data_IF_456742888003
#
_entry.id   IF_456742888003
#
_cell.length_a   1.000
_cell.length_b   1.000
_cell.length_c   1.000
_cell.angle_alpha   90.00
_cell.angle_beta   90.00
_cell.angle_gamma   90.00
#
_symmetry.space_group_name_H-M   'P 1'
#
loop_
_entity.id
_entity.type
_entity.pdbx_description
1 polymer ?
#
# COMPACT_ATOMS: atom_id res chain seq x y z
N UNK A 1 -27.94 -11.79 -17.87
CA UNK A 1 -27.16 -12.05 -16.24
C UNK A 1 -26.06 -12.06 -16.20
N UNK A 2 -25.42 -13.45 -16.39
CA UNK A 2 -23.96 -14.33 -16.24
C UNK A 2 -23.11 -12.90 -16.82
N UNK A 3 -23.68 -12.76 -18.27
CA UNK A 3 -22.45 -11.97 -19.02
C UNK A 3 -22.50 -10.58 -18.28
N UNK A 4 -23.16 -10.23 -17.89
CA UNK A 4 -23.31 -8.80 -17.26
C UNK A 4 -22.73 -8.12 -16.03
N UNK A 5 -23.08 -9.40 -15.01
CA UNK A 5 -22.51 -9.52 -14.22
C UNK A 5 -20.37 -9.50 -13.66
N UNK A 6 -19.96 -10.65 -15.30
CA UNK A 6 -19.24 -10.34 -15.53
C UNK A 6 -17.86 -8.96 -15.92
N UNK A 7 -19.01 -8.47 -16.97
CA UNK A 7 -18.82 -7.18 -17.38
C UNK A 7 -18.11 -6.24 -15.86
N UNK A 8 -19.72 -6.20 -15.27
CA UNK A 8 -19.03 -4.82 -14.20
C UNK A 8 -18.45 -5.20 -13.03
N UNK A 9 -18.31 -6.79 -12.70
CA UNK A 9 -16.81 -6.85 -11.88
C UNK A 9 -15.46 -6.67 -12.19
N UNK A 10 -15.58 -6.92 -13.81
CA UNK A 10 -14.30 -6.15 -14.89
C UNK A 10 -13.89 -5.10 -14.76
N UNK A 11 -15.20 -4.28 -14.34
CA UNK A 11 -14.64 -2.90 -14.38
C UNK A 11 -14.55 -2.32 -13.38
N UNK A 12 -14.87 -2.87 -12.23
CA UNK A 12 -14.42 -2.45 -10.52
C UNK A 12 -12.77 -2.88 -10.36
N UNK A 13 -12.31 -4.52 -11.24
CA UNK A 13 -10.54 -4.49 -11.03
C UNK A 13 -10.14 -3.83 -11.64
N UNK A 14 -10.19 -3.87 -12.92
CA UNK A 14 -9.92 -2.13 -13.75
C UNK A 14 -9.54 -1.15 -12.60
N UNK A 15 -10.49 -0.62 -12.52
CA UNK A 15 -10.81 0.61 -11.60
C UNK A 15 -9.92 0.49 -10.46
N UNK A 16 -9.31 -0.67 -9.52
CA UNK A 16 -9.11 -0.88 -8.65
C UNK A 16 -7.24 -0.51 -9.08
N UNK A 17 -6.89 -1.37 -10.13
CA UNK A 17 -5.63 -1.59 -10.45
C UNK A 17 -4.95 -0.02 -11.13
N UNK A 18 -6.28 0.36 -12.08
CA UNK A 18 -5.98 2.33 -12.58
C UNK A 18 -5.22 2.88 -11.08
N UNK A 19 -6.49 2.96 -10.18
CA UNK A 19 -5.80 3.27 -8.31
C UNK A 19 -4.61 3.18 -8.09
N UNK A 20 -4.54 2.04 -8.19
CA UNK A 20 -2.77 1.55 -7.43
C UNK A 20 -1.30 1.56 -7.99
N UNK A 21 -1.88 2.03 -9.74
CA UNK A 21 -0.91 1.97 -9.98
C UNK A 21 0.10 3.15 -9.83
N UNK A 22 -0.49 4.31 -9.65
CA UNK A 22 0.06 5.77 -8.89
C UNK A 22 1.10 5.32 -7.83
N UNK A 23 0.02 4.83 -7.14
CA UNK A 23 1.26 4.04 -5.53
C UNK A 23 2.18 3.00 -5.83
N UNK A 24 1.89 2.37 -6.74
CA UNK A 24 2.74 1.44 -6.70
C UNK A 24 4.06 1.77 -7.29
N UNK A 25 4.25 2.52 -8.75
CA UNK A 25 5.42 3.87 -8.93
C UNK A 25 5.58 4.47 -7.80
N UNK A 26 5.32 5.16 -7.12
CA UNK A 26 5.60 5.89 -6.08
C UNK A 26 6.49 4.78 -5.14
N UNK A 27 6.17 3.77 -4.38
CA UNK A 27 6.71 2.69 -3.99
C UNK A 27 7.98 2.81 -4.87
N UNK A 28 8.07 2.25 -5.66
CA UNK A 28 9.22 1.72 -6.50
C UNK A 28 10.27 2.28 -6.24
N UNK A 29 9.76 3.74 -5.92
CA UNK A 29 11.33 5.22 -6.40
C UNK A 29 11.48 4.95 -4.55
N UNK A 30 10.04 5.27 -3.86
CA UNK A 30 10.23 5.50 -2.53
C UNK A 30 11.20 4.31 -1.72
N UNK A 31 11.26 3.44 -2.14
CA UNK A 31 11.97 2.43 -1.26
C UNK A 31 13.38 1.90 -1.92
N UNK A 32 13.91 2.37 -2.54
CA UNK A 32 15.44 2.71 -2.80
C UNK A 32 15.83 4.21 -2.33
N UNK A 33 15.16 5.28 -2.27
CA UNK A 33 15.48 6.17 -1.81
C UNK A 33 15.32 6.48 -0.18
N UNK A 34 14.62 5.47 0.25
CA UNK A 34 14.43 5.16 2.04
C UNK A 34 15.67 3.98 2.54
N UNK A 35 16.25 3.37 1.53
CA UNK A 35 17.21 2.57 1.12
C UNK A 35 19.03 3.45 1.31
N UNK A 36 18.55 4.39 0.82
CA UNK A 36 19.84 5.06 0.39
C UNK A 36 20.04 6.44 1.23
N UNK A 37 18.96 6.90 2.22
CA UNK A 37 19.25 7.05 2.79
C UNK A 37 19.59 6.80 4.29
N UNK A 38 19.31 5.28 4.66
CA UNK A 38 19.74 4.72 5.63
C UNK A 38 21.49 4.38 5.39
N UNK A 39 22.05 4.16 4.27
CA UNK A 39 23.40 3.93 3.71
C UNK A 39 24.24 5.14 4.31
N UNK A 40 23.58 6.48 3.71
CA UNK A 40 24.17 7.70 4.54
C UNK A 40 23.94 7.60 5.89
N UNK A 41 23.89 7.14 6.79
CA UNK A 41 23.54 7.36 8.46
C UNK A 41 22.66 8.26 8.94
N UNK A 42 20.86 8.34 7.98
CA UNK A 42 19.94 8.82 8.46
C UNK A 42 19.84 8.01 9.30
N UNK A 43 18.51 8.40 10.58
CA UNK A 43 18.33 7.83 11.80
C UNK A 43 16.91 7.04 10.97
N UNK A 44 16.97 5.74 11.78
CA UNK A 44 15.20 5.37 11.30
C UNK A 44 14.48 5.77 11.73
N UNK A 45 14.00 6.41 13.06
CA UNK A 45 12.73 7.15 13.14
C UNK A 45 12.43 8.59 12.31
N UNK A 46 13.54 9.26 11.36
CA UNK A 46 13.09 9.69 10.16
C UNK A 46 12.87 8.89 9.09
N UNK A 47 13.44 8.29 9.05
CA UNK A 47 13.75 7.49 7.52
C UNK A 47 12.34 6.23 7.14
N UNK A 48 11.77 6.11 8.66
CA UNK A 48 10.57 5.38 8.90
C UNK A 48 9.37 6.43 8.53
N UNK A 49 9.25 7.52 8.57
CA UNK A 49 7.80 8.15 8.09
C UNK A 49 7.99 8.51 6.72
N UNK A 50 8.91 8.21 5.89
CA UNK A 50 9.00 8.09 4.58
C UNK A 50 8.76 6.94 4.01
N UNK A 51 8.42 5.86 4.73
CA UNK A 51 8.32 4.30 4.68
C UNK A 51 7.01 3.98 4.03
N UNK A 52 6.38 2.91 3.34
CA UNK A 52 5.88 2.87 2.76
C UNK A 52 4.26 2.04 3.71
N UNK A 53 4.61 2.04 4.96
CA UNK A 53 2.86 2.27 5.31
C UNK A 53 2.43 3.58 5.50
N UNK A 54 2.93 4.40 6.17
CA UNK A 54 2.64 6.10 5.42
C UNK A 54 2.17 6.53 4.10
N UNK A 55 2.83 6.09 3.30
CA UNK A 55 2.48 5.75 2.06
C UNK A 55 0.76 5.62 1.62
N UNK A 56 0.82 3.90 2.50
CA UNK A 56 -0.63 3.78 2.10
C UNK A 56 -1.22 4.41 3.01
N UNK A 57 -1.33 4.63 4.12
CA UNK A 57 -2.47 5.63 4.87
C UNK A 57 -2.98 6.94 4.04
N UNK A 58 -1.28 7.75 3.63
CA UNK A 58 -2.11 8.80 3.06
C UNK A 58 -2.95 8.43 1.52
N UNK A 59 -2.28 7.54 0.45
CA UNK A 59 -3.12 6.93 -0.21
C UNK A 59 -4.51 6.43 -0.02
N UNK A 60 -4.63 5.82 1.42
CA UNK A 60 -5.94 5.19 1.46
C UNK A 60 -7.12 6.38 2.50
N UNK A 61 -6.62 7.44 2.70
CA UNK A 61 -7.76 9.07 3.11
C UNK A 61 -7.48 9.37 1.61
N UNK A 62 -7.10 10.02 0.91
CA UNK A 62 -7.10 10.34 -0.58
C UNK A 62 -8.07 9.48 -1.15
N UNK A 63 -8.23 8.15 -1.53
CA UNK A 63 -8.78 7.33 -1.99
C UNK A 63 -10.23 7.26 -1.37
N UNK A 64 -10.42 7.32 -0.01
CA UNK A 64 -11.73 7.51 0.97
C UNK A 64 -12.12 8.77 0.51
N UNK A 65 -11.72 9.78 0.16
CA UNK A 65 -12.27 11.45 -0.67
C UNK A 65 -12.80 11.08 -1.53
N UNK A 66 -12.09 10.53 -2.87
CA UNK A 66 -12.05 10.60 -4.12
C UNK A 66 -13.15 9.74 -4.14
N UNK A 67 -13.59 8.41 -3.39
CA UNK A 67 -14.53 7.06 -3.63
C UNK A 67 -16.04 7.60 -2.93
N UNK A 68 -15.85 8.44 -2.06
CA UNK A 68 -17.17 8.33 -1.15
C UNK A 68 -18.83 8.11 -1.41
N UNK A 69 -18.72 8.72 -3.03
CA UNK A 69 -20.07 8.74 -3.40
C UNK A 69 -20.08 7.48 -4.33
N UNK A 70 -19.12 6.91 -4.97
CA UNK A 70 -19.81 4.99 -5.07
C UNK A 70 -20.07 4.46 -4.07
N UNK A 71 -21.50 3.33 -4.93
CA UNK A 71 -22.15 2.71 -3.91
C UNK A 71 -21.20 1.23 -3.42
N UNK A 72 -19.74 0.94 -4.34
CA UNK A 72 -18.98 -0.03 -4.20
C UNK A 72 -17.65 0.56 -3.34
N UNK A 73 -17.57 1.70 -3.05
CA UNK A 73 -16.29 2.19 -2.48
C UNK A 73 -15.38 1.55 -1.73
N UNK A 74 -16.01 0.73 -0.77
CA UNK A 74 -15.24 0.41 0.15
C UNK A 74 -14.25 -0.96 -0.73
N UNK A 75 -15.47 -1.68 -1.57
CA UNK A 75 -14.87 -3.02 -2.80
C UNK A 75 -13.76 -2.52 -3.67
N UNK A 76 -13.92 -1.54 -3.67
CA UNK A 76 -12.88 -0.57 -4.52
C UNK A 76 -11.79 -0.43 -4.09
N UNK A 77 -11.89 0.22 -2.80
CA UNK A 77 -10.66 0.35 -1.89
C UNK A 77 -9.82 -0.73 -1.81
N UNK A 78 -10.40 -1.64 -1.03
CA UNK A 78 -9.89 -2.62 -0.53
C UNK A 78 -9.24 -3.98 -1.63
N UNK A 79 -9.25 -3.60 -2.85
CA UNK A 79 -8.87 -4.44 -3.64
C UNK A 79 -8.06 -3.40 -4.64
N UNK A 80 -7.85 -2.04 -4.40
CA UNK A 80 -6.49 -1.21 -4.58
C UNK A 80 -5.53 -1.25 -3.97
N UNK A 81 -6.02 -1.08 -2.36
CA UNK A 81 -4.96 -1.68 -1.39
C UNK A 81 -4.83 -2.76 -1.69
N UNK A 82 -5.12 -4.10 -1.79
CA UNK A 82 -4.82 -5.34 -2.12
C UNK A 82 -4.11 -5.81 -2.94
N UNK A 83 -4.56 -4.84 -4.24
CA UNK A 83 -3.05 -4.62 -5.42
C UNK A 83 -1.64 -4.21 -4.54
N UNK A 84 -1.53 -2.78 -4.34
CA UNK A 84 -0.66 -2.41 -3.95
C UNK A 84 0.11 -2.93 -2.71
N UNK A 85 -0.72 -3.07 -1.90
CA UNK A 85 0.10 -3.95 -0.81
C UNK A 85 1.23 -4.66 -0.81
N UNK A 86 0.86 -5.71 -1.66
CA UNK A 86 1.88 -7.07 -2.45
C UNK A 86 2.87 -5.96 -3.44
N UNK A 87 2.67 -5.86 -4.23
CA UNK A 87 3.66 -5.13 -5.01
C UNK A 87 4.75 -3.84 -4.42
N UNK A 88 4.20 -2.94 -3.27
CA UNK A 88 5.03 -1.95 -3.57
C UNK A 88 5.79 -2.83 -2.54
N UNK A 89 5.73 -3.72 -1.21
CA UNK A 89 6.65 -4.68 -0.72
C UNK A 89 7.55 -5.38 -1.35
N UNK A 90 7.23 -5.74 -2.62
CA UNK A 90 8.30 -6.91 -3.49
C UNK A 90 9.70 -5.79 -3.43
N UNK A 91 9.85 -4.78 -3.61
CA UNK A 91 11.04 -3.93 -3.91
C UNK A 91 11.85 -4.02 -2.82
N UNK A 92 11.39 -4.16 -1.08
CA UNK A 92 11.86 -4.11 0.32
C UNK A 92 12.11 -5.62 0.63
N UNK A 93 12.23 -6.58 -0.27
CA UNK A 93 12.55 -7.95 -0.45
C UNK A 93 13.82 -8.06 -0.88
N UNK A 94 13.92 -7.75 -2.59
CA UNK A 94 14.71 -7.11 -3.05
C UNK A 94 15.67 -6.59 -2.62
N UNK A 95 15.50 -5.25 -2.02
CA UNK A 95 16.97 -4.76 -1.47
C UNK A 95 17.20 -5.37 0.00
N UNK A 96 16.50 -6.16 1.03
CA UNK A 96 16.88 -6.97 1.86
C UNK A 96 17.92 -8.08 0.78
N UNK A 97 17.85 -8.67 0.11
CA UNK A 97 18.80 -9.51 -0.52
C UNK A 97 20.08 -9.66 -1.12
N UNK A 98 19.81 -7.43 -1.66
CA UNK A 98 21.27 -6.79 -2.07
C UNK A 98 22.04 -6.93 -0.71
N UNK A 99 21.46 -6.73 0.43
CA UNK A 99 21.69 -5.88 1.72
C UNK A 99 22.21 -7.13 2.33
N UNK A 100 22.15 -8.05 2.55
CA UNK A 100 22.31 -9.50 3.22
C UNK A 100 23.76 -9.94 1.90
N UNK A 101 23.56 -9.95 0.68
CA UNK A 101 24.43 -10.56 -0.20
C UNK A 101 25.69 -9.45 0.06
N UNK A 102 25.64 -8.43 0.41
CA UNK A 102 26.79 -7.30 0.08
C UNK A 102 27.10 -6.76 1.47
N UNK A 103 26.69 -7.41 2.74
CA UNK A 103 26.57 -6.30 3.58
C UNK A 103 27.00 -5.13 3.86
N UNK A 104 26.07 -4.33 3.31
CA UNK A 104 26.47 -3.15 2.96
C UNK A 104 25.26 -2.01 3.53
N UNK A 105 24.33 -2.64 4.43
CA UNK A 105 23.33 -1.72 5.04
C UNK A 105 23.20 -2.39 7.00
N UNK A 106 22.29 -1.68 7.50
CA UNK A 106 21.98 -2.12 9.01
C UNK A 106 20.93 -2.17 9.47
N UNK A 107 19.80 -2.05 8.69
CA UNK A 107 18.37 -2.12 9.25
C UNK A 107 17.35 -3.27 8.71
N UNK A 108 18.36 -4.28 7.94
CA UNK A 108 17.17 -5.51 7.10
C UNK A 108 17.73 -6.30 8.67
N UNK A 109 17.61 -6.28 9.86
CA UNK A 109 17.92 -7.08 10.86
C UNK A 109 17.32 -7.80 11.31
N UNK A 110 16.14 -8.25 10.87
CA UNK A 110 15.56 -9.52 10.37
C UNK A 110 16.05 -10.38 9.46
N UNK A 111 17.44 -11.02 10.20
CA UNK A 111 17.82 -12.42 9.15
C UNK A 111 17.05 -13.69 9.00
N UNK A 112 16.29 -13.34 7.64
CA UNK A 112 15.59 -14.43 6.86
C UNK A 112 16.65 -15.65 6.54
N UNK A 113 16.34 -16.76 6.71
CA UNK A 113 17.33 -17.62 6.51
C UNK A 113 17.56 -17.76 5.18
N UNK A 114 16.39 -17.11 3.91
CA UNK A 114 16.50 -17.26 2.40
C UNK A 114 15.64 -16.17 1.97
N UNK A 115 15.36 -15.85 0.35
CA UNK A 115 14.71 -15.11 0.04
C UNK A 115 13.76 -15.11 -0.14
N UNK A 116 13.10 -16.65 -0.56
CA UNK A 116 12.19 -16.77 -0.46
C UNK A 116 11.26 -16.58 0.84
N UNK A 117 11.94 -16.97 2.34
CA UNK A 117 11.27 -16.09 3.78
C UNK A 117 10.83 -14.76 3.53
N UNK A 118 11.96 -14.34 3.06
CA UNK A 118 12.08 -13.12 3.05
C UNK A 118 11.28 -11.89 2.24
N UNK A 119 10.67 -12.77 0.86
CA UNK A 119 9.76 -12.37 0.22
C UNK A 119 8.34 -12.96 0.88
N UNK A 120 8.01 -14.04 0.99
CA UNK A 120 7.10 -14.30 1.68
C UNK A 120 6.60 -13.13 3.24
N UNK A 121 7.81 -12.59 4.00
CA UNK A 121 7.56 -12.05 5.11
C UNK A 121 7.04 -10.20 4.44
N UNK A 122 7.60 -10.00 3.58
CA UNK A 122 7.64 -8.91 3.09
C UNK A 122 6.00 -8.80 2.36
N UNK A 123 6.05 -9.73 1.23
CA UNK A 123 4.64 -9.46 0.47
C UNK A 123 3.31 -10.37 1.07
N UNK A 124 3.65 -10.96 2.49
CA UNK A 124 2.67 -11.47 2.92
C UNK A 124 2.23 -10.71 4.36
N UNK A 125 3.03 -10.55 5.60
CA UNK A 125 2.93 -9.99 6.32
C UNK A 125 3.19 -8.61 6.31
N UNK A 126 3.94 -7.96 5.97
CA UNK A 126 4.42 -6.73 5.39
C UNK A 126 2.95 -6.04 4.62
N UNK A 127 2.67 -7.10 3.57
CA UNK A 127 1.25 -6.69 3.11
C UNK A 127 0.06 -5.89 3.68
N UNK A 128 -0.17 -7.56 5.04
CA UNK A 128 -1.22 -7.03 5.82
C UNK A 128 -1.22 -5.82 6.71
N UNK A 129 0.02 -5.48 7.39
CA UNK A 129 0.63 -4.33 8.33
C UNK A 129 -0.16 -2.72 7.14
N UNK A 130 0.41 -2.85 6.01
CA UNK A 130 -0.54 -1.86 5.31
C UNK A 130 -1.71 -2.00 5.17
N UNK A 131 -2.36 -3.17 4.60
CA UNK A 131 -3.69 -3.52 3.89
C UNK A 131 -4.36 -2.50 5.24
N UNK A 132 -4.87 -3.64 6.27
CA UNK A 132 -5.12 -3.65 7.34
C UNK A 132 -5.76 -2.44 7.77
N UNK A 133 -4.61 -1.29 8.41
CA UNK A 133 -4.72 0.09 8.93
C UNK A 133 -4.89 0.82 7.40
N UNK A 134 -4.88 0.64 6.20
CA UNK A 134 -4.98 1.44 5.71
C UNK A 134 -6.51 1.17 4.89
N UNK A 135 -7.13 0.11 5.01
CA UNK A 135 -8.13 0.20 5.01
C UNK A 135 -9.44 0.69 5.19
N UNK A 136 -9.24 0.28 6.89
CA UNK A 136 -9.60 0.71 8.40
C UNK A 136 -9.74 1.97 8.21
N UNK A 137 -8.32 3.04 7.43
CA UNK A 137 -8.34 4.26 7.51
C UNK A 137 -9.30 5.24 6.66
N UNK A 138 -9.29 4.76 5.24
CA UNK A 138 -9.70 5.00 3.93
C UNK A 138 -11.14 4.21 3.97
N UNK A 139 -11.95 3.68 5.23
CA UNK A 139 -13.36 3.29 5.15
C UNK A 139 -14.18 4.14 6.42
N UNK A 140 -13.18 4.57 7.48
CA UNK A 140 -13.52 5.74 7.69
C UNK A 140 -13.61 7.08 7.49
N UNK A 141 -13.00 7.70 6.40
CA UNK A 141 -12.81 8.48 5.82
C UNK A 141 -13.65 8.73 4.53
N UNK A 142 -14.45 7.89 4.27
CA UNK A 142 -15.43 7.65 3.22
C UNK A 142 -16.52 7.62 3.94
N UNK A 143 -16.91 7.11 5.47
CA UNK A 143 -18.15 7.46 6.16
C UNK A 143 -18.49 8.91 6.88
N UNK A 144 -16.82 9.45 6.95
CA UNK A 144 -17.11 11.22 7.48
C UNK A 144 -17.77 11.46 6.25
N UNK A 145 -16.65 11.37 4.86
CA UNK A 145 -17.26 12.31 3.78
C UNK A 145 -18.88 12.09 3.68
N UNK A 146 -19.11 10.82 3.86
CA UNK A 146 -20.67 10.42 3.50
C UNK A 146 -21.52 11.51 4.33
N UNK A 147 -21.39 11.40 5.98
CA UNK A 147 -22.36 11.93 6.55
C UNK A 147 -21.92 13.44 6.36
N UNK A 148 -20.93 14.71 6.32
CA UNK A 148 -20.90 15.82 5.77
C UNK A 148 -21.80 15.93 4.78
N UNK A 149 -21.81 15.07 3.52
CA UNK A 149 -22.69 15.35 2.41
C UNK A 149 -23.87 15.46 2.46
N UNK A 150 -24.31 14.22 3.60
CA UNK A 150 -26.28 14.32 3.62
C UNK A 150 -26.28 15.66 4.87
N UNK A 151 -25.63 16.24 5.69
CA UNK A 151 -25.89 17.53 6.38
C UNK A 151 -26.26 18.97 5.88
N UNK A 152 -25.35 18.60 5.05
CA UNK A 152 -25.17 19.80 3.95
C UNK A 152 -26.08 19.51 2.77
N UNK A 153 -27.02 18.69 2.71
CA UNK A 153 -28.26 18.11 2.38
C UNK A 153 -29.44 18.79 2.93
N UNK A 154 -29.41 18.76 4.42
CA UNK A 154 -30.68 19.60 4.89
C UNK A 154 -30.52 20.61 4.90
#
# INVERSE_FOLDING_TARGET
MKKETNIIQKSKIKRALHLAKTPILIALVLTPVRFSLELIGVPENAIYIVGLLWLTLGFAIYWGIKLYNDKNSLLILFLSLGIFSPISRFPVAVLWWIDTKWDIGTHYSLYFDNFAQATFQQVVYGSLIQLIPGFLLGAITIAIMRQKKTVTKQ
#
